data_IF_525868422928
#
_entry.id   IF_525868422928
#
_cell.length_a   1.000
_cell.length_b   1.000
_cell.length_c   1.000
_cell.angle_alpha   90.00
_cell.angle_beta   90.00
_cell.angle_gamma   90.00
#
_symmetry.space_group_name_H-M   'P 1'
#
loop_
_entity.id
_entity.type
_entity.pdbx_description
1 polymer ?
#
# COMPACT_ATOMS: atom_id res chain seq x y z
N UNK A 1 26.29 -39.46 11.59
CA UNK A 1 25.75 -38.60 11.44
C UNK A 1 25.86 -37.67 12.21
N UNK A 2 26.64 -37.02 11.59
CA UNK A 2 27.51 -35.71 12.64
C UNK A 2 26.38 -34.52 12.91
N UNK A 3 27.04 -34.30 14.09
CA UNK A 3 26.27 -32.98 15.19
C UNK A 3 26.38 -31.66 13.83
N UNK A 4 27.50 -31.31 13.33
CA UNK A 4 27.44 -30.32 12.50
C UNK A 4 26.37 -29.98 11.38
N UNK A 5 26.05 -31.10 10.30
CA UNK A 5 25.05 -30.94 9.63
C UNK A 5 23.77 -30.16 10.28
N UNK A 6 23.30 -31.05 11.50
CA UNK A 6 22.37 -30.29 12.14
C UNK A 6 21.95 -28.64 12.76
N UNK A 7 23.17 -28.63 13.42
CA UNK A 7 23.63 -26.89 13.29
C UNK A 7 23.45 -25.54 11.90
N UNK A 8 23.98 -26.84 10.83
CA UNK A 8 24.04 -25.96 9.59
C UNK A 8 22.72 -25.79 8.65
N UNK A 9 22.08 -26.95 8.87
CA UNK A 9 20.33 -27.15 8.82
C UNK A 9 19.45 -25.92 9.74
N UNK A 10 19.65 -25.58 10.98
CA UNK A 10 19.16 -24.94 11.34
C UNK A 10 19.83 -23.83 11.17
N UNK A 11 20.71 -23.15 11.20
CA UNK A 11 21.24 -21.50 10.70
C UNK A 11 20.22 -21.17 9.13
N UNK A 12 20.71 -22.32 8.29
CA UNK A 12 19.77 -21.85 6.87
C UNK A 12 18.17 -21.61 7.17
N UNK A 13 17.48 -22.54 7.82
CA UNK A 13 16.27 -22.56 8.30
C UNK A 13 15.84 -20.70 8.59
N UNK A 14 16.89 -20.34 10.09
CA UNK A 14 17.31 -18.65 10.64
C UNK A 14 17.04 -17.98 9.43
N UNK A 15 18.16 -17.97 8.37
CA UNK A 15 18.27 -17.30 7.55
C UNK A 15 16.90 -17.14 6.44
N UNK A 16 16.44 -18.08 6.21
CA UNK A 16 15.12 -18.00 5.63
C UNK A 16 14.27 -17.36 5.76
N UNK A 17 13.90 -17.58 7.04
CA UNK A 17 13.16 -16.87 8.11
C UNK A 17 12.92 -15.41 8.06
N UNK A 18 14.49 -15.28 8.55
CA UNK A 18 15.18 -13.85 8.69
C UNK A 18 14.76 -12.97 7.39
N UNK A 19 14.83 -13.87 5.97
CA UNK A 19 14.57 -12.87 4.58
C UNK A 19 13.45 -13.13 4.20
N UNK A 20 12.60 -14.10 4.62
CA UNK A 20 10.82 -14.15 4.50
C UNK A 20 10.15 -12.70 5.27
N UNK A 21 10.71 -12.64 6.62
CA UNK A 21 9.94 -11.81 7.30
C UNK A 21 10.89 -10.31 7.03
N UNK A 22 11.74 -9.86 6.66
CA UNK A 22 11.85 -8.70 5.67
C UNK A 22 11.61 -8.68 4.68
N UNK A 23 11.67 -9.42 3.59
CA UNK A 23 10.18 -9.78 2.57
C UNK A 23 8.85 -9.23 2.80
N UNK A 24 8.57 -9.80 3.98
CA UNK A 24 6.95 -9.71 4.18
C UNK A 24 6.73 -8.17 4.61
N UNK A 25 7.78 -7.85 5.42
CA UNK A 25 7.50 -6.35 6.09
C UNK A 25 7.75 -5.44 4.49
N UNK A 26 8.87 -5.87 3.64
CA UNK A 26 8.47 -5.04 2.52
C UNK A 26 7.60 -4.81 1.27
N UNK A 27 6.81 -5.89 1.53
CA UNK A 27 5.83 -6.32 0.26
C UNK A 27 4.60 -5.61 1.29
N UNK A 28 4.57 -5.28 2.29
CA UNK A 28 3.66 -4.70 2.98
C UNK A 28 3.81 -3.10 2.86
N UNK A 29 4.68 -2.44 3.00
CA UNK A 29 5.03 -1.20 2.58
C UNK A 29 5.14 -1.15 1.26
N UNK A 30 5.47 -1.79 0.46
CA UNK A 30 4.65 -1.17 -1.07
C UNK A 30 3.44 -1.56 -1.59
N UNK A 31 2.30 -2.29 -0.92
CA UNK A 31 1.10 -2.18 -0.58
C UNK A 31 0.33 -1.31 -0.48
N UNK A 32 1.10 -0.44 1.34
CA UNK A 32 0.61 1.01 1.70
C UNK A 32 1.22 2.17 0.42
N UNK A 33 1.73 1.88 -0.28
CA UNK A 33 2.73 3.03 -1.15
C UNK A 33 1.95 2.86 -2.24
N UNK A 34 1.25 1.99 -2.74
CA UNK A 34 0.40 1.61 -3.92
C UNK A 34 -0.82 1.97 -3.69
N UNK A 35 -1.45 1.81 -2.28
CA UNK A 35 -2.99 2.47 -1.66
C UNK A 35 -2.54 3.74 -1.52
N UNK A 36 -1.74 4.70 -1.90
CA UNK A 36 -1.31 6.13 -1.72
C UNK A 36 -1.28 6.34 -2.77
N UNK A 37 -0.49 6.07 -3.80
CA UNK A 37 -0.72 6.70 -5.12
C UNK A 37 -1.98 6.79 -6.09
N UNK A 38 -2.76 5.35 -5.63
CA UNK A 38 -4.10 5.01 -5.96
C UNK A 38 -5.32 6.61 -5.43
N UNK A 39 -4.92 6.96 -4.18
CA UNK A 39 -5.48 7.99 -3.51
C UNK A 39 -5.52 8.86 -4.46
N UNK A 40 -3.86 9.35 -4.88
CA UNK A 40 -3.59 10.45 -5.03
C UNK A 40 -4.26 10.53 -6.32
N UNK A 41 -4.02 9.51 -7.37
CA UNK A 41 -4.64 9.25 -8.78
C UNK A 41 -5.95 9.59 -8.59
N UNK A 42 -6.86 9.33 -7.59
CA UNK A 42 -8.09 9.53 -7.56
C UNK A 42 -8.29 11.02 -7.13
N UNK A 43 -7.29 11.17 -6.42
CA UNK A 43 -7.57 12.63 -5.99
C UNK A 43 -7.19 13.75 -7.04
N UNK A 44 -6.32 13.22 -8.03
CA UNK A 44 -5.98 14.33 -9.23
C UNK A 44 -7.23 14.28 -10.28
N UNK A 45 -8.28 13.04 -10.62
CA UNK A 45 -8.43 12.99 -10.73
C UNK A 45 -10.22 13.43 -10.80
N UNK A 46 -10.40 13.00 -9.59
CA UNK A 46 -11.58 13.12 -8.91
C UNK A 46 -12.15 14.42 -8.50
N UNK A 47 -10.83 15.13 -8.04
CA UNK A 47 -10.25 16.63 -7.54
C UNK A 47 -11.37 17.85 -8.07
N UNK A 48 -12.23 17.38 -9.36
CA UNK A 48 -12.68 18.37 -10.10
C UNK A 48 -14.42 18.69 -8.62
N UNK A 49 -14.61 17.71 -7.74
CA UNK A 49 -15.06 17.28 -7.17
C UNK A 49 -14.88 18.56 -5.51
N UNK A 50 -13.94 18.95 -6.13
CA UNK A 50 -13.04 19.95 -5.50
C UNK A 50 -13.12 21.22 -6.15
N UNK A 51 -13.49 21.35 -7.32
CA UNK A 51 -13.62 22.70 -8.06
C UNK A 51 -12.48 22.75 -9.35
N UNK A 52 -11.59 21.75 -9.35
CA UNK A 52 -11.07 21.78 -10.34
C UNK A 52 -10.88 21.40 -11.81
N UNK A 53 -11.13 21.56 -13.09
CA UNK A 53 -11.85 21.12 -14.34
C UNK A 53 -10.97 20.40 -15.00
N UNK A 54 -10.57 19.34 -14.94
CA UNK A 54 -9.72 18.13 -16.00
C UNK A 54 -10.76 17.51 -17.00
N UNK A 55 -10.00 17.88 -18.15
CA UNK A 55 -11.16 17.31 -19.30
C UNK A 55 -11.58 15.87 -19.13
N UNK A 56 -12.91 15.68 -18.92
CA UNK A 56 -13.77 15.09 -18.52
C UNK A 56 -13.94 13.22 -19.03
N UNK A 57 -12.84 13.83 -20.23
CA UNK A 57 -13.51 12.01 -21.07
C UNK A 57 -12.75 10.83 -21.24
N UNK A 58 -11.74 10.91 -20.32
CA UNK A 58 -10.91 10.05 -19.76
C UNK A 58 -11.82 9.38 -18.30
N UNK A 59 -12.46 10.10 -17.69
CA UNK A 59 -13.19 9.81 -16.32
C UNK A 59 -14.09 8.85 -16.53
N UNK A 60 -15.12 8.89 -17.24
CA UNK A 60 -16.29 7.94 -17.15
C UNK A 60 -16.21 6.58 -17.61
N UNK A 61 -14.44 6.54 -18.14
CA UNK A 61 -14.41 4.99 -18.12
C UNK A 61 -13.16 4.43 -16.95
N UNK A 62 -12.99 5.31 -16.36
CA UNK A 62 -11.58 4.93 -15.34
C UNK A 62 -13.13 5.23 -14.15
N UNK A 63 -14.31 5.49 -14.28
CA UNK A 63 -15.11 5.68 -12.67
C UNK A 63 -15.44 4.03 -12.23
N UNK A 64 -15.91 3.22 -12.83
CA UNK A 64 -16.41 1.78 -12.58
C UNK A 64 -15.34 1.53 -11.87
N UNK A 65 -13.91 1.55 -12.18
CA UNK A 65 -13.13 0.75 -10.94
C UNK A 65 -12.87 1.73 -9.86
N UNK A 66 -12.99 2.92 -9.66
CA UNK A 66 -12.89 3.48 -8.49
C UNK A 66 -13.99 3.43 -8.04
N UNK A 67 -14.99 3.64 -8.34
CA UNK A 67 -16.51 3.65 -7.60
C UNK A 67 -17.01 3.00 -6.42
N UNK A 68 -16.26 1.61 -6.09
CA UNK A 68 -16.53 0.64 -4.86
C UNK A 68 -15.18 1.65 -3.62
N UNK A 69 -14.24 1.52 -4.49
CA UNK A 69 -12.86 2.10 -3.17
C UNK A 69 -13.18 3.79 -3.06
N UNK A 70 -14.34 4.42 -3.44
CA UNK A 70 -14.44 6.05 -3.30
C UNK A 70 -14.91 6.50 -1.82
N UNK A 71 -15.72 5.32 -1.23
CA UNK A 71 -16.56 5.57 -0.21
C UNK A 71 -15.06 5.87 1.11
N UNK A 72 -14.26 4.26 0.56
CA UNK A 72 -13.19 4.05 2.29
C UNK A 72 -12.15 5.15 1.34
N UNK A 73 -11.55 6.02 0.03
CA UNK A 73 -10.92 7.10 -0.05
C UNK A 73 -11.50 8.24 0.81
N UNK A 74 -12.63 8.89 0.73
CA UNK A 74 -13.27 9.37 1.38
C UNK A 74 -13.35 9.16 2.87
N UNK A 75 -13.54 8.66 3.35
CA UNK A 75 -13.02 8.39 4.82
C UNK A 75 -11.65 8.14 5.02
N UNK A 76 -10.66 7.92 4.26
CA UNK A 76 -8.77 7.36 4.57
C UNK A 76 -8.49 9.39 4.67
N UNK A 77 -9.21 10.22 3.39
CA UNK A 77 -9.04 11.41 3.14
C UNK A 77 -9.67 12.64 4.50
N UNK A 78 -10.44 12.22 5.01
CA UNK A 78 -11.18 12.79 6.04
C UNK A 78 -11.08 12.14 7.30
N UNK A 79 -10.31 11.33 7.72
CA UNK A 79 -9.72 10.45 9.07
C UNK A 79 -8.57 11.42 9.29
N UNK A 80 -8.56 11.95 10.11
CA UNK A 80 -7.14 13.04 10.77
C UNK A 80 -6.24 11.82 11.20
N UNK A 81 -4.76 12.03 10.20
CA UNK A 81 -3.71 11.41 10.63
C UNK A 81 -2.85 12.14 11.98
N UNK A 82 -3.08 11.57 12.28
CA UNK A 82 -2.68 11.49 14.25
C UNK A 82 -1.06 11.74 13.99
N UNK A 83 -0.52 12.99 14.25
CA UNK A 83 0.96 12.75 14.30
C UNK A 83 1.89 11.48 14.48
N UNK A 84 1.56 10.77 15.55
CA UNK A 84 1.60 9.62 15.52
C UNK A 84 2.10 8.58 14.71
N UNK A 85 1.00 8.67 13.32
CA UNK A 85 1.58 7.84 12.20
C UNK A 85 2.32 8.10 11.48
N UNK A 86 3.23 9.43 11.56
CA UNK A 86 4.28 10.33 10.96
C UNK A 86 5.96 10.18 11.67
N UNK A 87 5.64 9.65 13.32
CA UNK A 87 6.68 9.02 13.53
C UNK A 87 7.53 7.46 13.20
N UNK A 88 6.36 6.73 12.51
CA UNK A 88 7.22 5.64 12.03
C UNK A 88 7.95 5.54 10.65
#
# INVERSE_FOLDING_TARGET
MSIGDRIRGVKSAIKDFLIGATVYDMIRDLEEKRLCAEYMLMLAVVGDMLGYPISSYYRFRLLPYWAPRLQTWKHYLLKERDVTEKLR
#
